data_IF_516989981045
#
_entry.id   IF_516989981045
#
_cell.length_a   1.000
_cell.length_b   1.000
_cell.length_c   1.000
_cell.angle_alpha   90.00
_cell.angle_beta   90.00
_cell.angle_gamma   90.00
#
_symmetry.space_group_name_H-M   'P 1'
#
loop_
_entity.id
_entity.type
_entity.pdbx_description
1 polymer ?
#
# COMPACT_ATOMS: atom_id res chain seq x y z
N UNK A 1 -3.50 -7.79 0.90
CA UNK A 1 -2.42 -8.32 2.35
C UNK A 1 -1.57 -7.72 3.28
N UNK A 2 -1.31 -7.39 4.33
CA UNK A 2 -0.52 -7.15 5.37
C UNK A 2 0.06 -8.38 5.70
N UNK A 3 1.27 -7.91 6.49
CA UNK A 3 1.74 -8.67 7.83
C UNK A 3 1.34 -7.51 8.92
N UNK A 4 1.53 -7.83 10.40
CA UNK A 4 1.56 -7.23 11.59
C UNK A 4 2.62 -6.43 11.35
N UNK A 5 3.81 -6.56 11.08
CA UNK A 5 4.63 -5.25 11.29
C UNK A 5 4.80 -4.31 10.38
N UNK A 6 3.55 -4.26 9.63
CA UNK A 6 2.71 -3.32 8.88
C UNK A 6 1.79 -2.80 9.44
N UNK A 7 0.84 -3.38 9.61
CA UNK A 7 -0.34 -2.86 10.67
C UNK A 7 -0.12 -2.27 11.94
N UNK A 8 0.83 -2.36 12.69
CA UNK A 8 1.31 -2.28 13.71
C UNK A 8 1.61 -0.46 13.94
N UNK A 9 2.10 0.08 12.67
CA UNK A 9 2.40 1.39 12.37
C UNK A 9 1.66 1.82 11.17
N UNK A 10 0.57 1.34 10.49
CA UNK A 10 0.11 1.91 9.45
C UNK A 10 -1.72 1.65 9.74
N UNK A 11 -2.64 2.52 9.74
CA UNK A 11 -3.67 3.06 10.20
C UNK A 11 -4.56 1.49 8.16
N UNK A 12 -5.82 1.43 8.71
CA UNK A 12 -6.66 1.00 7.31
C UNK A 12 -6.95 2.21 6.51
N UNK A 13 -7.09 3.34 6.89
CA UNK A 13 -7.12 4.78 6.29
C UNK A 13 -5.96 4.77 5.33
N UNK A 14 -4.74 4.91 6.09
CA UNK A 14 -3.49 5.40 5.79
C UNK A 14 -3.74 4.53 4.37
N UNK A 15 -3.69 3.16 4.78
CA UNK A 15 -3.39 2.13 3.57
C UNK A 15 -3.98 2.30 2.15
N UNK A 16 -5.48 2.65 2.37
CA UNK A 16 -6.29 2.86 1.31
C UNK A 16 -5.77 4.24 0.51
N UNK A 17 -5.38 5.07 1.54
CA UNK A 17 -4.86 6.26 0.76
C UNK A 17 -3.84 6.28 -0.08
N UNK A 18 -2.82 5.77 0.77
CA UNK A 18 -1.72 5.56 0.04
C UNK A 18 -1.79 4.78 -1.56
N UNK A 19 -2.93 3.80 -1.82
CA UNK A 19 -3.16 3.01 -2.70
C UNK A 19 -3.98 3.78 -3.49
N UNK A 20 -4.71 4.39 -3.14
CA UNK A 20 -5.50 5.58 -4.23
C UNK A 20 -4.04 6.40 -4.91
N UNK A 21 -3.25 6.98 -4.35
CA UNK A 21 -2.36 7.99 -4.68
C UNK A 21 -1.38 7.13 -5.41
N UNK A 22 -1.22 5.88 -5.61
CA UNK A 22 -0.26 5.18 -5.58
C UNK A 22 -0.79 4.04 -7.37
N UNK A 23 -2.22 4.25 -7.43
CA UNK A 23 -3.10 3.29 -9.07
C UNK A 23 -2.86 3.60 -10.12
N UNK A 24 -1.55 2.88 -10.72
CA UNK A 24 -0.90 3.03 -11.53
C UNK A 24 -0.46 1.12 -12.09
N UNK A 25 0.39 0.70 -10.95
CA UNK A 25 1.15 -0.93 -10.75
C UNK A 25 0.61 -1.00 -9.28
N UNK A 26 0.53 -2.17 -9.56
CA UNK A 26 0.42 -2.99 -7.67
C UNK A 26 1.77 -3.41 -7.35
N UNK A 27 2.64 -3.45 -7.99
CA UNK A 27 4.00 -3.58 -7.52
C UNK A 27 4.53 -1.85 -6.81
N UNK A 28 4.34 -1.11 -7.45
CA UNK A 28 4.16 0.15 -6.93
C UNK A 28 3.36 0.79 -5.57
N UNK A 29 2.74 0.16 -5.32
CA UNK A 29 1.32 0.25 -4.28
C UNK A 29 2.03 -1.06 -3.08
N UNK A 30 2.72 -1.90 -3.21
CA UNK A 30 3.64 -2.75 -2.29
C UNK A 30 4.67 -2.20 -1.50
N UNK A 31 5.25 -1.63 -2.67
CA UNK A 31 6.66 -1.05 -2.23
C UNK A 31 6.57 0.11 -1.32
N UNK A 32 5.18 0.78 -1.84
CA UNK A 32 5.05 1.97 -0.60
C UNK A 32 4.61 2.14 0.12
N UNK A 33 3.84 1.08 0.48
CA UNK A 33 3.74 0.74 1.58
C UNK A 33 4.54 -0.08 2.10
N UNK A 34 5.40 -0.79 1.84
CA UNK A 34 6.29 -1.15 3.30
C UNK A 34 7.40 -0.15 3.19
N UNK A 35 7.89 0.58 2.55
CA UNK A 35 8.57 1.98 2.77
C UNK A 35 7.67 2.90 3.47
N UNK A 36 6.32 3.15 3.50
CA UNK A 36 5.76 3.99 4.59
C UNK A 36 5.61 3.10 6.53
N UNK A 37 5.60 1.78 6.34
CA UNK A 37 5.57 1.62 7.21
C UNK A 37 7.11 1.08 8.05
N UNK A 38 8.45 0.55 6.84
CA UNK A 38 9.43 0.81 7.39
C UNK A 38 10.17 2.69 8.22
N UNK A 39 9.62 3.61 7.53
CA UNK A 39 9.69 4.78 7.86
C UNK A 39 8.87 5.36 9.20
N UNK A 40 7.85 4.42 9.37
CA UNK A 40 6.87 5.25 10.72
C UNK A 40 7.76 4.05 12.18
N UNK A 41 9.23 3.40 11.29
CA UNK A 41 9.82 3.24 12.66
C UNK A 41 9.48 1.51 12.82
N UNK A 42 8.72 0.65 12.35
CA UNK A 42 8.61 -1.00 12.12
C UNK A 42 9.61 -1.64 12.14
N UNK A 43 9.91 -1.90 13.68
CA UNK A 43 11.00 -3.46 13.83
C UNK A 43 11.09 -4.23 13.12
N UNK A 44 9.57 -5.07 12.68
CA UNK A 44 9.28 -6.25 12.23
C UNK A 44 9.31 -6.53 10.93
N UNK A 45 9.27 -7.37 10.67
CA UNK A 45 9.48 -8.08 9.13
C UNK A 45 8.25 -7.72 8.49
N UNK A 46 8.23 -6.39 7.60
CA UNK A 46 7.14 -6.01 6.78
C UNK A 46 6.91 -6.89 5.19
N UNK A 47 5.41 -7.60 5.19
CA UNK A 47 5.07 -8.36 3.57
C UNK A 47 4.07 -7.65 3.40
N UNK A 48 3.59 -7.47 1.91
CA UNK A 48 2.95 -6.59 1.38
C UNK A 48 2.24 -7.49 0.32
N UNK A 49 1.41 -8.15 0.11
CA UNK A 49 0.59 -8.33 -1.47
C UNK A 49 -0.51 -7.76 -1.71
N UNK A 50 -0.08 -7.33 -3.33
CA UNK A 50 -1.40 -6.18 -3.41
C UNK A 50 -2.02 -7.10 -4.47
N UNK A 51 -3.08 -7.29 -4.77
CA UNK A 51 -4.35 -7.54 -5.73
C UNK A 51 -4.79 -6.63 -6.44
N UNK A 52 -4.99 -6.42 -7.46
CA UNK A 52 -5.85 -5.97 -8.72
C UNK A 52 -7.09 -6.78 -8.84
N UNK A 53 -8.40 -6.94 -8.35
CA UNK A 53 -8.99 -7.56 -8.48
C UNK A 53 -9.78 -7.50 -10.30
N UNK A 54 -9.61 -6.09 -10.68
CA UNK A 54 -10.05 -5.57 -12.14
C UNK A 54 -8.67 -4.98 -12.24
N UNK A 55 -8.90 -4.67 -14.10
CA UNK A 55 -8.12 -4.23 -14.62
C UNK A 55 -8.36 -2.67 -13.94
N UNK A 56 -7.24 -2.49 -13.45
CA UNK A 56 -7.32 -0.87 -12.95
C UNK A 56 -6.44 0.34 -14.47
N UNK A 57 -7.35 0.81 -14.95
CA UNK A 57 -6.46 2.06 -15.90
C UNK A 57 -6.06 3.19 -15.50
N UNK A 58 -6.33 3.43 -13.65
CA UNK A 58 -5.81 4.43 -13.17
C UNK A 58 -7.43 4.83 -12.11
N UNK A 59 -7.33 5.35 -10.69
CA UNK A 59 -8.44 5.35 -9.67
C UNK A 59 -8.61 6.94 -10.31
N UNK A 60 -7.53 7.79 -10.49
CA UNK A 60 -7.95 9.11 -10.94
C UNK A 60 -8.42 9.03 -12.59
N UNK A 61 -9.88 9.44 -12.72
CA UNK A 61 -10.68 9.57 -13.79
C UNK A 61 -10.21 11.04 -14.09
N UNK A 62 -9.25 11.08 -14.85
CA UNK A 62 -9.17 12.83 -15.04
C UNK A 62 -10.52 13.16 -16.07
N UNK A 63 -11.17 14.18 -15.78
CA UNK A 63 -12.06 15.33 -16.18
C UNK A 63 -11.62 16.32 -16.83
#
# INVERSE_FOLDING_TARGET
MVSDGLWGVVSEKDIVNIIRDTMKEAGMCSKRLATEAAQRGSKDNITVIVIFLRPVSTAERIY
#
